data_IF_807888366425
#
_entry.id   IF_807888366425
#
_cell.length_a   1.000
_cell.length_b   1.000
_cell.length_c   1.000
_cell.angle_alpha   90.00
_cell.angle_beta   90.00
_cell.angle_gamma   90.00
#
_symmetry.space_group_name_H-M   'P 1'
#
loop_
_entity.id
_entity.type
_entity.pdbx_description
1 polymer ?
#
# COMPACT_ATOMS: atom_id res chain seq x y z
N UNK A 1 7.93 10.16 -14.48
CA UNK A 1 7.76 9.72 -15.95
C UNK A 1 6.17 10.09 -15.66
N UNK A 2 5.43 10.57 -17.06
CA UNK A 2 4.42 10.46 -17.46
C UNK A 2 3.96 9.20 -17.47
N UNK A 3 2.66 9.21 -17.23
CA UNK A 3 1.97 8.00 -17.93
C UNK A 3 0.72 8.45 -18.35
N UNK A 4 -0.06 7.31 -20.04
CA UNK A 4 -1.22 8.08 -20.31
C UNK A 4 -2.62 7.39 -19.66
N UNK A 5 -2.97 8.56 -19.11
CA UNK A 5 -4.85 8.70 -18.90
C UNK A 5 -5.31 9.21 -19.60
N UNK A 6 -6.32 8.40 -20.36
CA UNK A 6 -7.14 8.44 -21.76
C UNK A 6 -8.74 8.72 -20.93
N UNK A 7 -9.46 10.16 -21.41
CA UNK A 7 -10.79 10.30 -21.38
C UNK A 7 -11.62 10.27 -22.34
N UNK A 8 -12.58 10.05 -22.52
CA UNK A 8 -13.94 9.90 -23.19
C UNK A 8 -15.13 10.48 -22.88
N UNK A 9 -15.85 11.17 -23.49
CA UNK A 9 -16.89 11.86 -23.49
C UNK A 9 -17.95 11.73 -24.43
N UNK A 10 -19.13 11.41 -23.95
CA UNK A 10 -20.22 11.54 -25.12
C UNK A 10 -21.59 10.97 -24.67
N UNK A 11 -22.39 10.88 -25.06
CA UNK A 11 -23.71 10.00 -25.02
C UNK A 11 -23.96 8.38 -25.36
N UNK A 12 -23.66 7.83 -24.24
CA UNK A 12 -23.35 6.08 -23.93
C UNK A 12 -24.27 5.61 -23.60
N UNK A 13 -24.04 4.45 -23.74
CA UNK A 13 -24.39 3.10 -23.01
C UNK A 13 -23.73 2.61 -22.41
N UNK A 14 -23.70 2.53 -20.95
CA UNK A 14 -22.72 1.47 -19.77
C UNK A 14 -23.52 0.40 -19.70
N UNK A 15 -22.82 -0.77 -19.79
CA UNK A 15 -23.84 -2.05 -18.86
C UNK A 15 -22.60 -2.52 -18.70
N UNK A 16 -22.73 -2.99 -17.54
CA UNK A 16 -21.98 -3.74 -16.68
C UNK A 16 -22.77 -5.15 -15.38
N UNK A 17 -21.70 -6.25 -16.20
CA UNK A 17 -21.98 -7.24 -15.49
C UNK A 17 -20.86 -7.38 -14.58
N UNK A 18 -21.94 -7.91 -13.09
CA UNK A 18 -20.90 -8.34 -12.35
C UNK A 18 -20.57 -10.07 -12.16
N UNK A 19 -19.62 -10.34 -11.45
CA UNK A 19 -19.21 -12.00 -11.27
C UNK A 19 -20.92 -12.36 -11.05
N UNK A 20 -21.18 -13.49 -11.30
CA UNK A 20 -21.69 -14.53 -10.73
C UNK A 20 -21.21 -15.36 -9.86
N UNK A 21 -21.54 -14.76 -8.49
CA UNK A 21 -20.79 -15.56 -7.26
C UNK A 21 -21.71 -17.30 -7.14
N UNK A 22 -20.29 -17.61 -7.82
CA UNK A 22 -21.17 -19.63 -7.83
C UNK A 22 -21.18 -19.91 -6.53
N UNK A 23 -22.46 -20.39 -6.15
CA UNK A 23 -22.49 -21.05 -5.01
C UNK A 23 -21.89 -21.90 -4.79
N UNK A 24 -20.65 -22.08 -3.97
CA UNK A 24 -20.67 -22.82 -3.15
C UNK A 24 -21.64 -23.13 -1.97
N UNK A 25 -22.43 -24.54 -1.97
CA UNK A 25 -23.67 -25.04 -1.75
C UNK A 25 -23.49 -24.71 -0.30
N UNK A 26 -24.48 -23.48 0.25
CA UNK A 26 -24.68 -23.25 1.85
C UNK A 26 -25.34 -24.34 2.42
N UNK A 27 -24.11 -24.69 3.29
CA UNK A 27 -24.79 -25.24 4.64
C UNK A 27 -26.00 -24.01 5.41
N UNK A 28 -27.04 -25.13 5.45
CA UNK A 28 -28.51 -24.17 5.69
C UNK A 28 -28.27 -23.04 7.38
N UNK A 29 -28.39 -22.00 6.60
CA UNK A 29 -29.69 -21.18 7.90
C UNK A 29 -30.32 -19.91 7.35
N UNK A 30 -31.03 -19.19 7.58
CA UNK A 30 -32.05 -18.34 7.22
C UNK A 30 -32.20 -17.06 5.92
N UNK A 31 -33.13 -16.79 5.65
CA UNK A 31 -33.59 -16.51 4.58
C UNK A 31 -33.86 -14.67 5.29
N UNK A 32 -32.94 -13.24 4.24
CA UNK A 32 -33.38 -12.06 4.32
C UNK A 32 -32.30 -11.52 3.42
N UNK A 33 -31.81 -11.79 2.76
CA UNK A 33 -30.97 -10.91 1.76
C UNK A 33 -31.59 -11.26 0.49
N UNK A 34 -31.98 -9.83 -0.38
CA UNK A 34 -32.16 -9.66 -1.37
C UNK A 34 -31.16 -10.68 -2.70
N UNK A 35 -31.67 -11.70 -3.30
CA UNK A 35 -30.97 -12.09 -4.44
C UNK A 35 -30.75 -10.26 -5.54
N UNK A 36 -29.61 -10.92 -5.48
CA UNK A 36 -28.44 -9.70 -6.39
C UNK A 36 -28.84 -10.34 -7.72
N UNK A 37 -29.18 -9.62 -8.55
CA UNK A 37 -29.83 -9.88 -9.38
C UNK A 37 -28.77 -10.39 -10.47
N UNK A 38 -28.41 -11.50 -11.00
CA UNK A 38 -27.29 -11.47 -12.57
C UNK A 38 -27.42 -10.58 -13.43
N UNK A 39 -28.25 -9.69 -13.34
CA UNK A 39 -28.86 -9.37 -14.81
C UNK A 39 -27.50 -8.17 -15.02
N UNK A 40 -27.08 -7.78 -16.13
CA UNK A 40 -26.63 -6.86 -16.67
C UNK A 40 -27.27 -5.27 -16.10
N UNK A 41 -26.43 -4.42 -14.71
CA UNK A 41 -27.12 -3.44 -15.05
C UNK A 41 -26.69 -2.48 -16.62
N UNK A 42 -27.84 -1.82 -16.91
CA UNK A 42 -27.31 -1.12 -18.40
C UNK A 42 -28.22 0.69 -17.85
N UNK A 43 -27.72 1.46 -18.45
CA UNK A 43 -28.12 2.71 -18.19
C UNK A 43 -27.53 3.12 -19.80
N UNK A 44 -28.07 4.10 -19.72
CA UNK A 44 -27.22 5.56 -20.99
C UNK A 44 -27.20 6.70 -20.55
N UNK A 45 -26.38 7.76 -21.31
CA UNK A 45 -26.55 9.24 -20.32
C UNK A 45 -24.86 9.58 -21.18
N UNK A 46 -25.08 11.36 -20.95
CA UNK A 46 -24.06 11.55 -21.64
C UNK A 46 -23.01 11.41 -20.37
N UNK A 47 -22.11 10.89 -20.71
CA UNK A 47 -21.03 10.94 -19.66
C UNK A 47 -19.22 10.99 -19.74
N UNK A 48 -18.63 10.80 -18.82
CA UNK A 48 -17.03 10.98 -18.70
C UNK A 48 -16.64 10.16 -18.69
N UNK A 49 -15.83 9.26 -19.38
CA UNK A 49 -14.99 8.30 -19.20
C UNK A 49 -13.09 8.63 -18.77
N UNK A 50 -12.88 8.21 -17.72
CA UNK A 50 -11.86 8.02 -17.28
C UNK A 50 -10.67 6.59 -17.15
N UNK A 51 -10.28 6.33 -18.40
CA UNK A 51 -9.34 4.83 -18.23
C UNK A 51 -7.64 5.27 -17.84
N UNK A 52 -7.75 4.39 -17.01
CA UNK A 52 -5.78 5.01 -16.36
C UNK A 52 -5.14 4.27 -16.56
N UNK A 53 -3.98 3.82 -16.29
CA UNK A 53 -2.86 3.09 -17.06
C UNK A 53 -2.47 1.54 -16.20
N UNK A 54 -3.87 1.70 -15.12
CA UNK A 54 -3.33 0.18 -14.63
C UNK A 54 -4.55 -0.70 -14.88
N UNK A 55 -5.37 0.17 -15.99
CA UNK A 55 -6.75 -0.94 -16.59
C UNK A 55 -8.02 -0.69 -15.49
N UNK A 56 -7.88 0.50 -14.57
CA UNK A 56 -8.72 0.81 -13.88
C UNK A 56 -10.11 1.95 -15.24
N UNK A 57 -11.12 1.92 -14.99
CA UNK A 57 -12.19 2.51 -15.75
C UNK A 57 -13.09 2.67 -15.28
N UNK A 58 -13.65 4.14 -15.36
CA UNK A 58 -14.07 5.08 -14.29
C UNK A 58 -15.29 5.46 -15.54
N UNK A 59 -16.56 5.10 -15.17
CA UNK A 59 -17.75 6.41 -15.66
C UNK A 59 -18.62 6.92 -14.47
N UNK A 60 -18.45 8.62 -14.90
CA UNK A 60 -18.65 9.50 -14.14
C UNK A 60 -20.38 9.69 -14.97
N UNK A 61 -21.49 10.23 -14.25
CA UNK A 61 -22.36 11.13 -14.93
C UNK A 61 -22.24 12.54 -14.40
N UNK A 62 -23.13 13.44 -14.41
CA UNK A 62 -22.84 14.37 -14.13
C UNK A 62 -23.37 14.88 -12.07
N UNK A 63 -23.96 14.05 -11.88
CA UNK A 63 -24.17 13.90 -10.02
C UNK A 63 -23.40 13.05 -9.26
N UNK A 64 -23.17 13.39 -7.85
CA UNK A 64 -22.55 12.42 -7.11
C UNK A 64 -21.02 12.47 -7.03
N UNK A 65 -20.25 12.32 -6.27
CA UNK A 65 -18.65 12.31 -5.79
C UNK A 65 -18.40 11.22 -6.48
N UNK A 66 -19.16 9.82 -6.68
CA UNK A 66 -18.98 8.00 -7.09
C UNK A 66 -19.27 7.90 -8.50
N UNK A 67 -18.36 7.28 -9.07
CA UNK A 67 -18.67 6.92 -10.81
C UNK A 67 -20.23 6.17 -10.72
N UNK A 68 -20.50 6.03 -11.89
CA UNK A 68 -21.83 5.30 -11.58
C UNK A 68 -21.75 3.94 -12.52
N UNK A 69 -20.61 3.40 -12.74
CA UNK A 69 -20.14 2.60 -13.13
C UNK A 69 -18.36 2.36 -12.72
N UNK A 70 -17.96 1.10 -12.71
CA UNK A 70 -16.69 1.07 -12.80
C UNK A 70 -15.77 0.11 -12.58
N UNK A 71 -14.57 -0.49 -13.13
CA UNK A 71 -13.80 -1.85 -12.90
C UNK A 71 -12.55 -1.31 -12.80
N UNK A 72 -12.05 -1.44 -11.86
CA UNK A 72 -10.50 -1.32 -11.41
C UNK A 72 -10.03 -2.83 -11.83
N UNK A 73 -8.65 -2.08 -12.24
CA UNK A 73 -7.36 -3.16 -12.30
C UNK A 73 -7.93 -4.27 -13.26
N UNK A 74 -8.78 -3.79 -14.60
CA UNK A 74 -9.08 -5.18 -15.79
C UNK A 74 -7.69 -5.77 -16.16
N UNK A 75 -8.33 -7.01 -16.18
CA UNK A 75 -7.41 -7.87 -16.53
C UNK A 75 -6.84 -7.27 -18.21
N UNK A 76 -8.23 -6.74 -18.86
CA UNK A 76 -7.60 -5.96 -19.83
C UNK A 76 -8.89 -5.05 -20.27
N UNK A 77 -8.28 -4.42 -21.18
CA UNK A 77 -9.07 -2.97 -21.79
C UNK A 77 -9.38 -2.95 -23.11
N UNK A 78 -10.28 -3.40 -24.07
CA UNK A 78 -10.46 -3.28 -25.22
C UNK A 78 -10.83 -1.89 -25.92
N UNK A 79 -10.83 -1.46 -27.09
CA UNK A 79 -10.81 -0.13 -26.87
C UNK A 79 -10.96 -0.02 -28.96
N UNK A 80 -12.34 0.00 -29.39
CA UNK A 80 -12.21 -0.03 -30.41
C UNK A 80 -13.42 1.78 -30.77
N UNK A 81 -12.55 1.78 -32.35
CA UNK A 81 -13.03 3.13 -32.64
C UNK A 81 -13.83 2.95 -33.51
N UNK A 82 -14.98 3.74 -34.07
CA UNK A 82 -15.53 3.34 -35.45
C UNK A 82 -15.32 4.94 -36.37
N UNK A 83 -15.58 4.29 -37.71
CA UNK A 83 -15.38 5.41 -38.81
C UNK A 83 -16.28 6.80 -38.55
N UNK A 84 -17.15 6.69 -37.80
CA UNK A 84 -18.19 7.81 -37.63
C UNK A 84 -17.56 8.73 -36.38
N UNK A 85 -16.73 8.63 -35.66
CA UNK A 85 -16.00 9.22 -34.48
C UNK A 85 -16.27 8.79 -33.23
N UNK A 86 -17.32 7.44 -32.99
CA UNK A 86 -17.69 6.74 -32.12
C UNK A 86 -16.40 5.82 -31.15
N UNK A 87 -17.04 5.28 -30.25
CA UNK A 87 -16.06 4.62 -29.14
C UNK A 87 -16.83 3.27 -28.72
N UNK A 88 -16.26 2.03 -28.43
CA UNK A 88 -16.38 1.59 -27.33
C UNK A 88 -15.24 0.91 -26.94
N UNK A 89 -15.88 0.83 -25.69
CA UNK A 89 -14.92 0.39 -24.62
C UNK A 89 -15.31 -1.06 -23.63
N UNK A 90 -14.16 -1.84 -23.38
CA UNK A 90 -14.60 -3.56 -22.84
C UNK A 90 -13.56 -3.53 -21.60
N UNK A 91 -13.72 -3.31 -20.57
CA UNK A 91 -13.09 -3.87 -19.62
C UNK A 91 -13.40 -5.10 -18.71
N UNK A 92 -12.54 -5.70 -18.60
CA UNK A 92 -12.87 -7.28 -18.29
C UNK A 92 -11.96 -7.95 -16.77
N UNK A 93 -12.58 -8.16 -15.73
CA UNK A 93 -11.81 -8.57 -14.44
C UNK A 93 -12.45 -9.95 -14.26
N UNK A 94 -11.60 -10.60 -14.34
CA UNK A 94 -12.39 -12.29 -14.09
C UNK A 94 -13.38 -12.40 -14.43
N UNK A 95 -14.66 -12.70 -14.11
CA UNK A 95 -16.16 -13.03 -15.03
C UNK A 95 -16.99 -11.82 -14.77
N UNK A 96 -16.50 -10.40 -14.49
CA UNK A 96 -16.65 -9.14 -14.71
C UNK A 96 -16.39 -8.44 -15.42
N UNK A 97 -17.58 -7.55 -16.37
CA UNK A 97 -17.23 -6.93 -17.84
C UNK A 97 -18.22 -5.50 -17.33
N UNK A 98 -17.03 -4.48 -17.95
CA UNK A 98 -17.99 -3.41 -18.07
C UNK A 98 -17.93 -3.12 -19.64
N UNK A 99 -18.59 -2.59 -19.90
CA UNK A 99 -18.87 -2.62 -22.05
C UNK A 99 -19.36 -0.75 -21.75
N UNK A 100 -18.91 0.24 -22.27
CA UNK A 100 -19.63 1.39 -22.84
C UNK A 100 -19.22 1.89 -24.11
N UNK A 101 -20.13 2.19 -24.95
CA UNK A 101 -20.67 2.60 -26.00
C UNK A 101 -21.23 3.84 -26.81
N UNK A 102 -20.65 4.46 -27.22
CA UNK A 102 -20.86 5.64 -27.56
C UNK A 102 -21.89 5.52 -28.72
N UNK A 103 -22.97 6.39 -28.96
CA UNK A 103 -24.00 6.82 -29.84
C UNK A 103 -23.82 8.03 -30.69
N UNK A 104 -22.82 7.57 -31.11
CA UNK A 104 -22.12 8.22 -32.57
C UNK A 104 -20.92 9.07 -32.23
N UNK A 105 -20.53 10.37 -32.19
CA UNK A 105 -19.47 10.89 -32.26
C UNK A 105 -19.00 11.50 -30.78
N UNK A 106 -18.16 10.74 -30.55
CA UNK A 106 -17.70 11.44 -29.30
C UNK A 106 -16.33 11.68 -28.80
N UNK A 107 -15.90 12.29 -28.24
CA UNK A 107 -14.48 13.08 -27.56
C UNK A 107 -13.74 11.91 -26.57
N UNK A 108 -12.28 11.88 -27.25
CA UNK A 108 -11.34 11.01 -27.07
C UNK A 108 -9.92 11.94 -26.96
N UNK A 109 -9.26 12.29 -25.57
CA UNK A 109 -8.31 12.69 -25.33
C UNK A 109 -7.39 11.92 -24.66
N UNK A 110 -6.07 11.95 -24.74
CA UNK A 110 -4.79 11.35 -24.22
C UNK A 110 -3.91 12.36 -23.14
N UNK A 111 -4.31 12.32 -21.90
CA UNK A 111 -3.39 13.13 -21.34
C UNK A 111 -2.57 12.59 -20.53
N UNK A 112 -0.75 13.01 -20.26
CA UNK A 112 0.04 12.50 -19.61
C UNK A 112 -0.49 12.80 -17.88
N UNK A 113 0.03 12.20 -17.21
CA UNK A 113 -0.44 11.95 -15.95
C UNK A 113 0.76 11.19 -14.86
N UNK A 114 1.14 12.37 -13.73
CA UNK A 114 2.36 11.36 -12.76
C UNK A 114 1.66 11.03 -11.96
N UNK A 115 2.57 10.17 -10.84
CA UNK A 115 2.26 10.12 -9.33
C UNK A 115 2.06 11.72 -8.91
N UNK A 116 1.30 11.57 -7.91
CA UNK A 116 0.68 12.74 -7.33
C UNK A 116 1.00 12.93 -6.02
N UNK A 117 1.80 13.82 -4.96
CA UNK A 117 1.55 13.83 -3.68
C UNK A 117 2.10 14.74 -2.92
N UNK A 118 2.59 14.92 -1.78
CA UNK A 118 3.56 15.74 -0.93
C UNK A 118 4.88 16.04 -1.93
N UNK A 119 5.02 17.39 -2.18
CA UNK A 119 7.02 17.71 -2.43
C UNK A 119 7.60 17.13 -1.47
N UNK A 120 8.77 16.37 -1.60
CA UNK A 120 10.04 15.82 -1.01
C UNK A 120 11.74 16.40 -0.62
N UNK A 121 11.57 16.87 -2.42
CA UNK A 121 12.88 17.28 -2.40
C UNK A 121 13.21 17.61 -4.08
N UNK A 122 14.58 17.42 -4.49
CA UNK A 122 14.78 17.97 -5.73
C UNK A 122 15.86 16.16 -6.25
N UNK A 123 15.64 15.69 -7.60
CA UNK A 123 15.94 14.59 -8.11
C UNK A 123 18.06 15.06 -8.65
N UNK A 124 18.86 14.16 -7.33
CA UNK A 124 20.03 14.03 -7.63
C UNK A 124 20.48 13.94 -9.04
N UNK A 125 19.93 12.90 -9.56
CA UNK A 125 19.97 12.95 -11.28
C UNK A 125 19.78 13.64 -12.59
N UNK A 126 18.68 14.66 -12.01
CA UNK A 126 17.95 15.40 -13.38
C UNK A 126 17.31 16.93 -12.36
N UNK A 127 17.61 17.12 -11.28
CA UNK A 127 17.35 18.12 -10.54
C UNK A 127 15.60 18.26 -11.24
N UNK A 128 15.06 17.36 -11.61
CA UNK A 128 13.61 17.11 -10.91
C UNK A 128 13.12 17.41 -9.71
N UNK A 129 11.52 17.38 -9.68
CA UNK A 129 10.97 17.82 -8.53
C UNK A 129 10.76 16.25 -7.95
N UNK A 130 10.48 15.77 -6.89
CA UNK A 130 10.27 14.98 -6.22
C UNK A 130 9.31 14.13 -5.33
N UNK A 131 8.53 13.69 -5.30
CA UNK A 131 7.33 13.57 -4.60
C UNK A 131 6.98 12.11 -3.87
N UNK A 132 6.44 12.23 -2.86
CA UNK A 132 5.88 11.22 -2.11
C UNK A 132 4.29 10.69 -2.44
N UNK A 133 4.87 9.47 -3.44
CA UNK A 133 3.66 8.72 -3.78
C UNK A 133 3.53 7.37 -3.96
N UNK A 134 2.58 6.46 -3.73
CA UNK A 134 2.41 5.15 -3.75
C UNK A 134 3.34 4.40 -3.06
N UNK A 135 3.48 4.60 -1.69
CA UNK A 135 4.70 3.99 -0.90
C UNK A 135 6.10 4.54 -1.52
N UNK A 136 6.39 5.40 -2.26
CA UNK A 136 7.68 5.77 -2.73
C UNK A 136 8.09 7.12 -2.59
N UNK A 137 8.87 7.65 -2.85
CA UNK A 137 9.45 8.85 -3.23
C UNK A 137 10.11 8.73 -4.77
N UNK A 138 9.54 9.57 -5.91
CA UNK A 138 9.17 9.57 -7.12
C UNK A 138 9.74 10.84 -8.06
N UNK A 139 10.93 10.37 -8.92
CA UNK A 139 11.02 11.75 -9.61
C UNK A 139 10.01 11.81 -10.58
N UNK A 140 9.03 13.03 -10.66
CA UNK A 140 8.59 13.31 -11.88
C UNK A 140 9.45 13.84 -13.41
N UNK A 141 10.22 14.44 -13.47
CA UNK A 141 11.35 14.26 -14.70
C UNK A 141 11.99 12.96 -15.26
N UNK A 142 12.51 12.15 -14.43
CA UNK A 142 13.49 10.92 -14.73
C UNK A 142 12.72 9.81 -13.97
N UNK A 143 13.26 8.69 -14.71
CA UNK A 143 12.47 6.99 -13.73
C UNK A 143 13.06 6.94 -12.46
N UNK A 144 13.55 7.98 -11.59
CA UNK A 144 14.41 7.52 -10.31
C UNK A 144 12.95 7.41 -9.39
N UNK A 145 13.39 6.38 -8.79
CA UNK A 145 12.03 5.43 -7.53
C UNK A 145 12.85 5.40 -6.58
N UNK A 146 12.63 5.43 -5.21
CA UNK A 146 12.86 5.00 -4.21
C UNK A 146 11.60 4.67 -2.97
N UNK A 147 11.59 2.90 -2.63
CA UNK A 147 10.75 2.45 -2.39
C UNK A 147 10.49 2.96 -1.08
N UNK A 148 9.38 3.15 -0.18
CA UNK A 148 9.63 3.10 1.51
C UNK A 148 9.03 2.09 2.02
N UNK A 149 9.77 1.87 3.69
CA UNK A 149 8.77 1.14 4.47
C UNK A 149 7.69 2.02 4.88
N UNK A 150 6.58 0.54 4.83
CA UNK A 150 4.80 1.16 5.36
C UNK A 150 4.69 2.33 6.05
N UNK A 151 5.50 2.28 7.09
CA UNK A 151 5.61 3.52 7.87
C UNK A 151 6.25 4.21 8.34
N UNK A 152 7.57 4.10 6.93
CA UNK A 152 8.21 5.38 6.85
C UNK A 152 7.70 7.34 6.86
N UNK A 153 8.47 7.85 7.16
CA UNK A 153 7.86 9.45 6.74
C UNK A 153 8.89 10.22 6.21
N UNK A 154 8.57 10.88 5.38
CA UNK A 154 9.93 11.79 4.57
C UNK A 154 9.76 13.07 5.19
N UNK A 155 10.95 13.65 5.85
CA UNK A 155 11.55 14.59 6.60
C UNK A 155 11.89 15.20 5.26
N UNK A 156 11.77 16.95 6.05
CA UNK A 156 12.64 18.02 5.41
C UNK A 156 13.99 17.92 5.18
N UNK A 157 15.01 17.50 6.04
CA UNK A 157 16.07 17.49 5.72
C UNK A 157 16.35 16.46 4.37
N UNK A 158 17.50 16.26 4.23
CA UNK A 158 18.23 16.23 3.00
C UNK A 158 19.64 15.44 3.70
N UNK A 159 19.68 13.91 2.73
CA UNK A 159 21.19 13.07 2.57
C UNK A 159 22.16 13.76 2.30
N UNK A 160 23.40 13.61 2.73
CA UNK A 160 24.87 14.36 1.60
C UNK A 160 24.49 13.77 0.38
N UNK A 161 24.01 12.61 0.26
CA UNK A 161 23.69 12.27 -1.15
C UNK A 161 22.46 13.14 -1.81
N UNK A 162 22.18 14.14 -1.70
CA UNK A 162 21.57 15.30 -1.78
C UNK A 162 19.68 15.10 -2.31
N UNK A 163 19.46 13.37 -1.77
CA UNK A 163 18.13 12.67 -1.70
C UNK A 163 17.75 13.08 -0.24
N UNK A 164 16.06 13.20 -0.09
CA UNK A 164 15.28 13.44 1.19
C UNK A 164 15.76 12.29 2.34
N UNK A 165 16.08 12.69 3.58
CA UNK A 165 15.95 11.83 4.56
C UNK A 165 14.06 11.14 4.89
N UNK A 166 14.10 10.01 5.34
CA UNK A 166 13.18 9.17 6.16
C UNK A 166 13.01 8.91 7.54
N UNK A 167 11.95 8.93 8.17
CA UNK A 167 12.55 8.57 9.58
C UNK A 167 11.18 7.25 9.52
N UNK A 168 11.52 6.04 10.53
CA UNK A 168 10.91 4.78 10.18
C UNK A 168 10.97 4.18 12.10
N UNK A 169 10.23 3.37 12.15
CA UNK A 169 10.33 2.98 13.69
C UNK A 169 10.75 1.28 13.36
N UNK A 170 11.68 1.17 14.26
CA UNK A 170 11.83 -0.56 14.73
C UNK A 170 12.42 -0.77 15.67
N UNK A 171 11.73 -0.45 16.83
CA UNK A 171 12.21 -0.87 18.20
C UNK A 171 12.87 0.71 18.65
N UNK A 172 13.66 1.58 17.26
CA UNK A 172 13.49 2.97 17.86
C UNK A 172 13.54 3.53 16.57
N UNK A 173 13.52 4.67 16.52
CA UNK A 173 13.51 5.59 15.49
C UNK A 173 14.69 5.64 14.59
N UNK A 174 14.73 5.41 13.27
CA UNK A 174 15.70 5.88 12.81
C UNK A 174 15.70 6.84 11.76
N UNK A 175 16.28 7.32 11.43
CA UNK A 175 16.67 8.73 10.39
C UNK A 175 17.55 8.19 9.70
N UNK A 176 17.33 8.20 8.34
CA UNK A 176 18.22 7.58 6.66
C UNK A 176 17.73 8.48 5.41
N UNK A 177 18.09 8.16 4.86
CA UNK A 177 18.05 8.52 3.05
C UNK A 177 16.98 7.60 2.49
N UNK A 178 16.28 8.41 1.91
CA UNK A 178 15.56 7.35 1.17
C UNK A 178 15.67 6.62 0.45
N UNK A 179 16.79 6.26 -0.39
CA UNK A 179 18.01 5.16 -0.83
C UNK A 179 18.59 4.24 0.21
N UNK A 180 18.09 3.16 -0.28
CA UNK A 180 18.54 2.08 0.45
C UNK A 180 19.75 1.79 0.28
N UNK A 181 20.20 2.06 -0.98
CA UNK A 181 21.42 2.02 -1.37
C UNK A 181 22.70 2.88 -0.83
N UNK A 182 22.33 4.03 -0.07
CA UNK A 182 22.74 5.07 0.70
C UNK A 182 23.36 4.81 1.69
N UNK A 183 21.85 4.43 2.87
CA UNK A 183 22.24 4.36 4.13
C UNK A 183 21.06 3.28 4.22
N UNK A 184 20.83 1.75 4.66
CA UNK A 184 20.55 1.01 4.85
C UNK A 184 20.31 0.24 6.29
N UNK A 185 18.36 0.22 6.39
CA UNK A 185 17.99 0.13 7.83
C UNK A 185 18.13 -0.71 8.03
N UNK A 186 18.56 -2.00 7.65
CA UNK A 186 18.87 -3.37 7.94
C UNK A 186 20.10 -3.27 8.95
N UNK A 187 20.94 -2.49 8.33
CA UNK A 187 22.32 -2.32 8.72
C UNK A 187 22.38 -1.67 10.62
N UNK A 188 21.53 -0.34 10.53
CA UNK A 188 21.69 0.29 11.10
C UNK A 188 20.36 -0.20 12.17
N UNK A 189 19.36 -1.34 11.62
CA UNK A 189 18.03 -1.88 13.09
C UNK A 189 19.82 -3.27 13.51
N UNK A 190 20.05 -3.78 13.07
CA UNK A 190 21.40 -4.92 13.22
C UNK A 190 22.23 -4.36 14.39
N UNK A 191 23.20 -2.71 14.28
CA UNK A 191 23.99 -2.06 15.09
C UNK A 191 23.31 -1.94 15.93
N UNK A 192 22.36 -1.37 16.17
CA UNK A 192 21.17 -1.06 17.12
C UNK A 192 20.35 -2.63 18.04
N UNK A 193 20.02 -3.35 17.94
CA UNK A 193 19.35 -4.44 18.57
C UNK A 193 20.06 -6.21 18.46
N UNK A 194 21.67 -6.03 17.23
CA UNK A 194 21.80 -7.63 17.52
C UNK A 194 22.39 -7.95 18.62
N UNK A 195 21.93 -8.87 19.43
CA UNK A 195 22.45 -9.35 20.86
C UNK A 195 22.09 -8.78 22.07
N UNK A 196 21.35 -7.54 21.48
CA UNK A 196 20.33 -7.05 22.67
C UNK A 196 19.72 -7.30 23.54
N UNK A 197 18.67 -8.55 23.59
CA UNK A 197 17.81 -9.48 24.00
C UNK A 197 18.93 -10.70 24.19
N UNK A 198 18.25 -11.92 24.94
CA UNK A 198 18.03 -12.68 25.55
C UNK A 198 16.60 -13.70 25.32
N UNK A 199 17.33 -14.82 24.55
CA UNK A 199 16.13 -15.98 23.94
C UNK A 199 15.43 -16.75 25.25
N UNK A 200 14.60 -16.19 25.55
CA UNK A 200 13.17 -17.18 27.21
C UNK A 200 13.62 -18.54 26.48
N UNK A 201 13.82 -19.06 25.98
CA UNK A 201 13.89 -20.88 25.62
C UNK A 201 15.20 -21.04 26.28
N UNK A 202 16.74 -20.75 25.90
CA UNK A 202 17.73 -21.21 26.43
C UNK A 202 18.60 -20.21 26.95
N UNK A 203 18.29 -18.87 26.91
CA UNK A 203 18.76 -18.29 27.45
C UNK A 203 20.16 -17.11 26.56
N UNK A 204 20.10 -17.57 25.42
CA UNK A 204 21.57 -17.36 24.42
C UNK A 204 21.27 -15.77 23.62
N UNK A 205 21.93 -15.14 22.88
CA UNK A 205 21.84 -14.16 22.48
C UNK A 205 20.80 -14.18 21.15
N UNK A 206 19.71 -13.18 21.19
CA UNK A 206 19.21 -13.02 19.76
C UNK A 206 19.92 -12.25 18.64
N UNK A 207 19.85 -12.72 17.96
CA UNK A 207 20.43 -11.90 17.24
C UNK A 207 19.52 -11.16 15.77
N UNK A 208 19.70 -10.35 15.20
CA UNK A 208 18.96 -9.69 14.38
C UNK A 208 19.23 -10.16 12.98
N UNK A 209 18.45 -10.90 12.33
CA UNK A 209 18.35 -11.54 10.88
C UNK A 209 17.45 -11.50 10.17
N UNK A 210 17.88 -11.29 8.51
CA UNK A 210 17.03 -10.89 7.28
C UNK A 210 16.92 -12.32 6.61
N UNK A 211 14.97 -12.19 6.36
CA UNK A 211 14.52 -12.93 5.30
C UNK A 211 13.55 -12.18 4.66
N UNK A 212 12.54 -12.42 4.64
CA UNK A 212 11.41 -11.46 3.74
C UNK A 212 11.39 -10.33 4.54
N UNK A 213 11.24 -10.07 6.11
CA UNK A 213 11.57 -8.81 7.12
C UNK A 213 13.03 -8.79 8.09
N UNK A 214 12.81 -7.99 8.80
CA UNK A 214 14.05 -8.33 10.04
C UNK A 214 13.13 -8.96 10.75
N UNK A 215 13.70 -9.88 11.65
CA UNK A 215 13.81 -10.54 12.69
C UNK A 215 14.46 -11.04 13.85
N UNK A 216 13.75 -11.72 14.82
CA UNK A 216 15.02 -11.75 16.01
C UNK A 216 14.92 -13.24 15.79
N UNK A 217 16.62 -13.58 15.99
CA UNK A 217 16.56 -15.23 15.95
C UNK A 217 17.58 -15.95 16.83
N UNK A 218 17.51 -16.91 17.41
CA UNK A 218 18.54 -17.38 18.76
C UNK A 218 19.68 -17.72 17.85
N UNK A 219 20.64 -17.10 18.34
CA UNK A 219 22.25 -16.90 18.65
C UNK A 219 22.66 -18.71 18.16
N UNK A 220 22.22 -19.81 19.32
CA UNK A 220 22.19 -20.87 19.45
C UNK A 220 21.93 -22.11 18.22
N UNK A 221 20.99 -20.92 17.15
CA UNK A 221 20.66 -22.47 16.45
C UNK A 221 21.66 -23.29 15.58
N UNK A 222 21.75 -24.79 15.37
CA UNK A 222 20.29 -25.77 15.07
C UNK A 222 19.79 -25.79 16.65
N UNK A 223 20.64 -25.90 17.34
CA UNK A 223 19.90 -26.20 19.36
C UNK A 223 18.99 -25.26 19.75
N UNK A 224 18.53 -24.50 19.43
CA UNK A 224 17.72 -23.29 19.75
C UNK A 224 16.65 -22.72 18.47
N UNK A 225 15.68 -23.27 18.05
CA UNK A 225 14.93 -22.52 16.77
C UNK A 225 14.04 -21.44 17.52
N UNK A 226 13.87 -20.99 18.00
CA UNK A 226 13.32 -19.74 18.60
C UNK A 226 13.87 -18.45 17.63
N UNK A 227 12.15 -18.20 17.12
CA UNK A 227 12.13 -16.68 16.60
C UNK A 227 11.37 -16.09 17.12
N UNK A 228 11.43 -14.72 16.85
CA UNK A 228 10.44 -13.33 17.35
C UNK A 228 10.15 -12.30 16.12
N UNK A 229 9.82 -11.57 16.44
CA UNK A 229 9.39 -10.55 15.36
C UNK A 229 10.20 -9.18 15.87
N UNK A 230 10.98 -8.90 14.90
CA UNK A 230 11.09 -7.37 15.16
C UNK A 230 10.43 -6.27 15.78
N UNK A 231 10.58 -5.26 17.10
CA UNK A 231 9.91 -4.71 17.80
C UNK A 231 9.63 -3.41 16.54
N UNK A 232 7.92 -3.34 16.53
CA UNK A 232 7.82 -2.63 15.39
C UNK A 232 7.46 -1.14 15.79
N UNK A 233 7.65 -0.97 17.26
CA UNK A 233 7.22 0.17 17.90
C UNK A 233 8.59 0.73 19.33
N UNK A 234 8.27 1.71 19.33
CA UNK A 234 9.72 1.94 20.15
C UNK A 234 9.86 0.90 21.80
N UNK A 235 10.85 0.43 21.89
CA UNK A 235 11.20 -0.48 22.87
C UNK A 235 11.20 0.53 23.75
N UNK A 236 10.88 0.23 25.19
CA UNK A 236 10.87 1.38 26.65
C UNK A 236 11.22 -0.07 27.53
N UNK A 237 11.43 -0.47 27.61
CA UNK A 237 12.58 -1.45 28.65
C UNK A 237 12.56 -2.98 28.18
N UNK A 238 12.84 -3.67 29.09
CA UNK A 238 13.12 -4.95 29.47
C UNK A 238 12.31 -6.08 30.12
N UNK A 239 11.93 -7.17 29.52
CA UNK A 239 10.56 -8.07 30.34
C UNK A 239 11.72 -9.21 31.17
N UNK A 240 11.34 -9.80 32.27
CA UNK A 240 11.93 -10.83 33.09
C UNK A 240 12.42 -11.96 32.13
N UNK A 241 11.49 -12.45 31.03
CA UNK A 241 11.76 -13.72 30.26
C UNK A 241 12.71 -13.13 29.10
N UNK A 242 13.44 -12.24 29.19
CA UNK A 242 14.56 -11.96 28.63
C UNK A 242 14.15 -10.81 27.31
N UNK A 243 13.18 -10.57 26.77
CA UNK A 243 12.48 -9.75 25.43
C UNK A 243 12.30 -8.44 25.73
N UNK A 244 12.34 -7.25 24.71
CA UNK A 244 11.72 -6.46 25.15
C UNK A 244 10.54 -5.57 25.52
N UNK A 245 10.09 -5.02 25.96
CA UNK A 245 8.91 -3.97 26.14
C UNK A 245 8.44 -3.24 25.34
N UNK A 246 7.57 -3.01 24.95
CA UNK A 246 7.48 -2.42 23.27
C UNK A 246 5.97 -1.64 23.98
N UNK A 247 6.08 -0.11 23.44
CA UNK A 247 5.15 0.84 23.61
C UNK A 247 3.62 0.35 23.18
N UNK A 248 2.56 0.19 23.28
CA UNK A 248 0.54 -0.31 23.02
C UNK A 248 0.66 0.62 21.98
N UNK A 249 -1.08 0.74 21.50
CA UNK A 249 -1.06 0.91 19.91
C UNK A 249 -2.20 2.42 19.73
N UNK A 250 -2.08 2.90 21.38
CA UNK A 250 -2.96 4.10 21.83
C UNK A 250 -2.12 5.19 21.05
N UNK A 251 -2.89 5.89 20.09
CA UNK A 251 -2.46 6.86 18.85
C UNK A 251 -2.68 8.51 19.52
N UNK A 252 -3.29 8.31 20.96
CA UNK A 252 -3.25 9.69 21.59
C UNK A 252 -2.11 10.08 22.49
N UNK A 253 -1.77 11.12 22.14
CA UNK A 253 -0.42 11.89 22.59
C UNK A 253 -1.07 11.55 24.36
N UNK A 254 -2.29 11.39 24.43
CA UNK A 254 -2.17 11.30 25.81
C UNK A 254 -2.16 9.54 26.80
N UNK A 255 -1.69 8.62 26.16
CA UNK A 255 -1.41 7.68 26.58
C UNK A 255 -0.65 7.34 28.25
N UNK A 256 -1.27 6.69 28.96
CA UNK A 256 -0.65 6.58 29.83
C UNK A 256 0.55 5.83 30.42
N UNK A 257 1.52 6.59 31.09
CA UNK A 257 2.86 5.51 30.65
C UNK A 257 2.85 4.16 30.58
N UNK A 258 2.00 3.52 30.95
CA UNK A 258 1.84 2.01 31.34
C UNK A 258 1.48 1.02 30.21
N UNK A 259 1.04 1.49 28.71
CA UNK A 259 0.30 0.88 28.20
C UNK A 259 1.46 0.13 27.77
N UNK A 260 2.78 -0.65 28.04
CA UNK A 260 3.61 -1.32 27.35
C UNK A 260 3.25 -2.77 27.59
N UNK A 261 3.68 -3.62 26.42
CA UNK A 261 3.47 -4.76 26.51
C UNK A 261 4.46 -5.57 26.35
N UNK A 262 5.10 -7.08 26.87
CA UNK A 262 6.50 -8.21 25.94
C UNK A 262 6.02 -7.86 24.40
N UNK A 263 7.10 -8.07 23.85
CA UNK A 263 7.18 -8.66 22.55
C UNK A 263 6.31 -10.15 22.02
N UNK A 264 7.06 -10.69 23.00
CA UNK A 264 5.93 -12.49 23.04
C UNK A 264 4.62 -12.03 23.54
N UNK A 265 3.66 -12.47 22.83
CA UNK A 265 1.80 -12.20 23.33
C UNK A 265 1.98 -13.55 24.24
N UNK A 266 2.35 -14.58 24.58
CA UNK A 266 2.53 -15.39 25.88
C UNK A 266 3.47 -15.34 26.72
N UNK A 267 4.00 -13.92 27.16
CA UNK A 267 4.93 -13.53 28.11
C UNK A 267 3.78 -12.65 29.16
N UNK A 268 3.53 -13.68 30.46
CA UNK A 268 2.39 -13.14 31.30
C UNK A 268 2.79 -12.31 32.31
N UNK A 269 3.23 -11.79 31.99
CA UNK A 269 4.41 -10.84 33.44
C UNK A 269 3.72 -9.61 33.60
N UNK A 270 3.40 -9.06 34.24
CA UNK A 270 3.35 -7.59 34.35
C UNK A 270 3.81 -6.85 34.87
N UNK A 271 3.98 -5.30 34.19
CA UNK A 271 4.69 -4.50 34.12
C UNK A 271 5.42 -4.28 35.68
N UNK A 272 6.71 -4.11 35.73
CA UNK A 272 7.56 -3.93 36.86
C UNK A 272 7.22 -2.41 36.67
N UNK A 273 6.26 -1.71 37.53
CA UNK A 273 7.00 -0.21 37.63
C UNK A 273 7.71 0.63 38.33
N UNK A 274 9.10 1.08 37.28
CA UNK A 274 9.96 1.42 37.61
C UNK A 274 9.70 2.86 38.49
#
# INVERSE_FOLDING_TARGET
MTEPVRVYAGDCTTTYRAETQRSEMPRASKPSDEAVSSDPRRQRGRVVVVHKPDGTVLVHDAEGYQPVAWLTRADAVHRETDGEGGFALVAVKDDSRLRVESHGGADRERHGATPAGPETGTCPDCDGTLVRARGAVTCLDCSAEYGLPRDATTLDSTCECGLPRMTVERGARFELCVDRECEQLDEAVRERFDREWSCPECGGDLRVLRERTLFLGCGNYPECEATFALPERKVVGSCECGLPRVRGDDSDDSARADDSRCLDPDCTETPETV
#
